data_IF_422129650032
#
_entry.id   IF_422129650032
#
_cell.length_a   1.000
_cell.length_b   1.000
_cell.length_c   1.000
_cell.angle_alpha   90.00
_cell.angle_beta   90.00
_cell.angle_gamma   90.00
#
_symmetry.space_group_name_H-M   'P 1'
#
loop_
_entity.id
_entity.type
_entity.pdbx_description
1 polymer ?
#
# COMPACT_ATOMS: atom_id res chain seq x y z
N UNK A 1 -17.89 -10.94 -0.91
CA UNK A 1 -18.37 -11.23 -2.17
C UNK A 1 -17.54 -10.81 -2.69
N UNK A 2 -17.83 -9.05 -3.05
CA UNK A 2 -17.39 -8.61 -3.90
C UNK A 2 -15.51 -8.32 -4.45
N UNK A 3 -15.03 -8.52 -3.21
CA UNK A 3 -13.68 -8.32 -3.82
C UNK A 3 -13.35 -9.72 -4.18
N UNK A 4 -13.79 -11.02 -4.12
CA UNK A 4 -13.27 -11.93 -4.88
C UNK A 4 -13.72 -11.66 -6.19
N UNK A 5 -14.84 -11.35 -6.65
CA UNK A 5 -15.61 -11.26 -7.99
C UNK A 5 -15.14 -10.31 -8.60
N UNK A 6 -14.41 -9.21 -8.01
CA UNK A 6 -13.44 -7.95 -8.75
C UNK A 6 -12.26 -8.38 -9.22
N UNK A 7 -11.41 -9.45 -8.30
CA UNK A 7 -10.49 -10.21 -8.66
C UNK A 7 -10.29 -11.00 -10.12
N UNK A 8 -11.40 -11.44 -10.35
CA UNK A 8 -11.95 -12.84 -11.44
C UNK A 8 -12.19 -12.01 -12.46
N UNK A 9 -12.48 -10.30 -12.65
CA UNK A 9 -13.35 -9.92 -13.67
C UNK A 9 -12.12 -8.58 -14.59
N UNK A 10 -10.95 -8.18 -13.72
CA UNK A 10 -10.19 -7.41 -14.08
C UNK A 10 -9.55 -7.63 -15.42
N UNK A 11 -10.28 -8.33 -16.82
CA UNK A 11 -9.40 -8.41 -17.96
C UNK A 11 -10.49 -6.93 -19.13
N UNK A 12 -11.36 -7.01 -18.24
CA UNK A 12 -12.52 -5.92 -19.28
C UNK A 12 -12.94 -4.84 -18.70
N UNK A 13 -12.73 -3.91 -17.54
CA UNK A 13 -13.49 -2.72 -17.41
C UNK A 13 -12.46 -1.97 -17.07
N UNK A 14 -11.68 -0.81 -17.57
CA UNK A 14 -11.13 -0.23 -17.30
C UNK A 14 -11.83 1.12 -16.00
N UNK A 15 -13.26 1.07 -16.32
CA UNK A 15 -14.29 2.17 -15.39
C UNK A 15 -14.42 1.15 -13.80
N UNK A 16 -14.35 -0.34 -13.91
CA UNK A 16 -14.49 -0.21 -12.83
C UNK A 16 -13.34 -0.60 -11.74
N UNK A 17 -12.12 -0.73 -12.25
CA UNK A 17 -10.64 -0.10 -11.23
C UNK A 17 -10.90 1.25 -11.57
N UNK A 18 -11.10 2.04 -11.84
CA UNK A 18 -11.25 3.25 -11.08
C UNK A 18 -11.97 3.34 -10.48
N UNK A 19 -13.12 3.21 -10.41
CA UNK A 19 -14.51 3.30 -9.05
C UNK A 19 -13.28 2.45 -7.85
N UNK A 20 -12.60 1.33 -8.13
CA UNK A 20 -11.50 0.53 -7.03
C UNK A 20 -10.82 2.02 -6.31
N UNK A 21 -10.00 2.47 -7.18
CA UNK A 21 -9.21 3.57 -6.79
C UNK A 21 -9.50 4.56 -6.14
N UNK A 22 -10.90 4.93 -6.59
CA UNK A 22 -11.23 6.06 -5.93
C UNK A 22 -12.07 5.35 -4.33
N UNK A 23 -12.45 4.27 -4.60
CA UNK A 23 -12.64 3.87 -3.02
C UNK A 23 -11.67 3.76 -1.93
N UNK A 24 -10.73 3.46 -3.01
CA UNK A 24 -9.50 3.28 -2.04
C UNK A 24 -8.90 4.53 -1.99
N UNK A 25 -8.93 5.21 -2.34
CA UNK A 25 -8.16 7.01 -1.88
C UNK A 25 -9.11 7.22 -1.07
N UNK A 26 -10.58 7.18 -0.95
CA UNK A 26 -11.61 7.45 0.10
C UNK A 26 -11.50 6.90 1.14
N UNK A 27 -10.89 5.57 1.30
CA UNK A 27 -10.94 4.56 2.61
C UNK A 27 -9.63 4.57 3.25
N UNK A 28 -9.08 5.60 2.33
CA UNK A 28 -7.37 5.64 3.02
C UNK A 28 -7.31 7.13 3.55
N UNK A 29 -7.97 7.60 3.32
CA UNK A 29 -8.58 9.32 3.95
C UNK A 29 -9.39 8.86 5.39
N UNK A 30 -10.18 8.17 5.76
CA UNK A 30 -10.98 7.51 6.71
C UNK A 30 -10.54 8.00 8.02
N UNK A 31 -10.83 8.27 8.60
CA UNK A 31 -10.49 8.48 10.10
C UNK A 31 -10.72 6.66 10.65
N UNK A 32 -11.97 5.91 10.11
CA UNK A 32 -11.90 4.83 10.75
C UNK A 32 -10.82 3.59 10.52
N UNK A 33 -10.34 3.09 11.43
CA UNK A 33 -9.45 2.17 11.12
C UNK A 33 -9.48 0.97 10.34
N UNK A 34 -10.69 0.46 10.29
CA UNK A 34 -11.43 -0.74 9.41
C UNK A 34 -11.14 -0.52 8.17
N UNK A 35 -11.67 0.91 7.70
CA UNK A 35 -11.23 1.23 6.13
C UNK A 35 -10.08 1.49 6.11
N UNK A 36 -9.30 2.19 6.26
CA UNK A 36 -8.00 2.23 6.24
C UNK A 36 -7.41 1.34 5.94
N UNK A 37 -7.59 0.26 7.02
CA UNK A 37 -6.70 -1.25 6.93
C UNK A 37 -7.02 -2.21 5.69
N UNK A 38 -8.42 -2.26 5.34
CA UNK A 38 -9.22 -2.64 4.29
C UNK A 38 -8.23 -1.68 3.08
N UNK A 39 -8.43 -0.81 2.47
CA UNK A 39 -7.45 -0.28 1.96
C UNK A 39 -6.37 -0.35 1.40
N UNK A 40 -5.68 -0.66 2.85
CA UNK A 40 -3.96 -0.98 2.25
C UNK A 40 -3.77 -2.51 2.16
N UNK A 41 -4.88 -3.49 2.53
CA UNK A 41 -4.85 -4.81 2.02
C UNK A 41 -4.97 -5.27 0.31
N UNK A 42 -6.00 -4.24 -0.11
CA UNK A 42 -6.67 -4.59 -0.80
C UNK A 42 -5.43 -3.92 -1.87
N UNK A 43 -4.52 -2.59 -1.85
CA UNK A 43 -3.70 -1.80 -2.10
C UNK A 43 -2.21 -2.96 -2.38
N UNK A 44 -2.21 -3.76 -1.20
CA UNK A 44 -1.30 -4.84 -1.49
C UNK A 44 -1.51 -6.11 -2.22
N UNK A 45 -2.77 -6.40 -2.76
CA UNK A 45 -2.59 -7.41 -3.73
C UNK A 45 -2.86 -6.98 -4.77
N UNK A 46 -3.26 -5.58 -5.38
CA UNK A 46 -3.93 -5.47 -6.65
C UNK A 46 -4.14 -3.80 -6.56
N UNK A 47 -2.88 -3.15 -7.45
CA UNK A 47 -3.61 -2.09 -8.19
C UNK A 47 -2.61 -1.67 -9.61
N UNK A 48 -3.63 -0.83 -9.76
CA UNK A 48 -3.47 -0.70 -11.54
C UNK A 48 -2.30 0.64 -11.11
N UNK A 49 -0.81 0.43 -12.42
CA UNK A 49 0.39 0.83 -12.40
C UNK A 49 0.16 2.44 -12.63
N UNK A 50 -0.91 2.77 -13.82
CA UNK A 50 -1.42 4.32 -13.66
C UNK A 50 -1.90 4.98 -12.75
N UNK A 51 -2.31 4.36 -11.81
CA UNK A 51 -2.99 5.39 -10.42
C UNK A 51 -2.27 5.25 -9.55
N UNK A 52 -0.91 4.69 -9.75
CA UNK A 52 -0.17 4.42 -8.15
C UNK A 52 0.57 6.02 -7.65
N UNK A 53 0.71 6.69 -8.83
CA UNK A 53 2.02 8.35 -8.31
C UNK A 53 -0.37 8.65 -6.97
N UNK A 54 -0.81 8.90 -7.57
CA UNK A 54 -2.01 9.60 -7.02
C UNK A 54 -2.53 8.67 -5.58
N UNK A 55 -1.98 7.35 -4.90
CA UNK A 55 -2.18 7.19 -3.77
C UNK A 55 -1.06 7.08 -3.05
N UNK A 56 -0.10 6.71 -3.84
CA UNK A 56 1.24 6.85 -3.20
C UNK A 56 1.79 7.66 -2.05
N UNK A 57 1.29 8.97 -2.46
CA UNK A 57 1.54 9.87 -0.87
C UNK A 57 0.61 10.00 0.23
N UNK A 58 -0.46 8.91 -0.22
CA UNK A 58 -1.22 8.48 0.43
C UNK A 58 -0.62 7.71 1.71
N UNK A 59 -0.44 6.73 0.95
CA UNK A 59 0.12 5.39 1.66
C UNK A 59 1.46 6.18 2.28
N UNK A 60 2.32 6.87 2.18
CA UNK A 60 3.29 7.14 2.68
C UNK A 60 3.22 8.08 3.84
N UNK A 61 2.14 9.00 3.96
CA UNK A 61 1.68 9.57 5.05
C UNK A 61 1.12 8.66 6.13
N UNK A 62 0.59 7.57 5.81
CA UNK A 62 0.35 6.08 6.70
C UNK A 62 1.59 5.48 7.30
N UNK A 63 3.01 5.54 6.80
CA UNK A 63 3.93 5.01 7.70
C UNK A 63 4.43 5.82 8.96
N UNK A 64 3.70 7.26 9.34
CA UNK A 64 3.25 7.72 10.64
C UNK A 64 2.54 7.50 11.32
N UNK A 65 1.70 6.67 11.15
CA UNK A 65 0.08 6.66 11.39
C UNK A 65 0.55 6.21 13.17
N UNK A 66 -0.24 6.52 14.05
CA UNK A 66 0.13 5.98 15.38
C UNK A 66 -0.25 4.49 15.99
N UNK A 67 -1.43 3.88 14.86
CA UNK A 67 -1.23 2.58 15.09
C UNK A 67 -0.53 1.80 14.13
N UNK A 68 0.06 0.67 15.12
CA UNK A 68 1.41 0.09 14.45
C UNK A 68 0.75 -0.47 13.32
N UNK A 69 -0.54 -1.40 13.39
CA UNK A 69 -1.40 -2.34 12.51
C UNK A 69 -1.37 -1.63 10.80
N UNK A 70 -1.32 -0.12 10.96
CA UNK A 70 -1.72 0.61 9.98
C UNK A 70 -0.04 0.90 9.21
N UNK A 71 0.50 1.13 10.04
CA UNK A 71 2.30 1.18 9.25
C UNK A 71 2.59 -0.05 9.03
N UNK A 72 2.57 -1.03 9.21
CA UNK A 72 2.69 -2.53 8.79
C UNK A 72 2.23 -2.53 7.57
N UNK A 73 0.81 -2.63 7.41
CA UNK A 73 0.22 -2.43 6.33
C UNK A 73 0.48 -1.45 5.09
N UNK A 74 0.77 -0.09 5.92
CA UNK A 74 1.16 0.54 4.79
C UNK A 74 2.32 0.25 4.06
N UNK A 75 3.52 -0.52 5.08
CA UNK A 75 5.10 -1.01 4.29
C UNK A 75 4.73 -2.07 3.54
N UNK A 76 3.64 -2.93 3.22
CA UNK A 76 2.98 -3.84 2.25
C UNK A 76 2.69 -3.48 1.00
N UNK A 77 2.10 -2.27 1.45
CA UNK A 77 1.73 -1.76 0.28
C UNK A 77 2.45 -0.70 -1.14
N UNK A 78 3.63 -0.29 -0.29
CA UNK A 78 4.43 0.27 -0.71
C UNK A 78 5.73 -0.72 -1.25
N UNK A 79 5.74 -1.66 -0.68
CA UNK A 79 6.40 -3.05 -1.69
C UNK A 79 5.85 -3.98 -2.49
N UNK A 80 4.44 -3.79 -2.63
CA UNK A 80 3.38 -4.33 -3.79
C UNK A 80 3.86 -2.90 -4.78
N UNK A 81 3.79 -1.74 -4.73
CA UNK A 81 4.40 -0.26 -5.89
C UNK A 81 5.74 -0.56 -6.45
N UNK A 82 6.91 -0.82 -5.25
CA UNK A 82 8.16 -1.17 -5.71
C UNK A 82 7.82 -2.27 -7.09
N UNK A 83 7.09 -3.40 -6.43
CA UNK A 83 7.06 -4.21 -7.69
C UNK A 83 6.77 -4.07 -9.06
N UNK A 84 5.83 -3.43 -8.88
CA UNK A 84 5.01 -2.73 -9.85
C UNK A 84 5.52 -1.74 -10.97
N UNK A 85 6.11 -0.75 -10.15
CA UNK A 85 6.63 0.83 -10.95
C UNK A 85 7.87 0.83 -10.49
N UNK A 86 9.46 0.12 -10.26
CA UNK A 86 10.28 0.79 -9.20
C UNK A 86 10.71 2.21 -9.28
N UNK A 87 10.57 2.56 -10.75
CA UNK A 87 10.69 3.56 -11.14
C UNK A 87 10.32 4.74 -10.81
N UNK A 88 8.86 4.67 -10.36
CA UNK A 88 8.25 5.64 -9.86
C UNK A 88 8.14 5.59 -8.55
N UNK A 89 9.05 4.84 -7.62
CA UNK A 89 9.05 4.41 -6.54
C UNK A 89 10.28 4.35 -5.55
N UNK A 90 11.48 5.01 -6.74
CA UNK A 90 13.02 5.42 -6.47
C UNK A 90 13.17 6.12 -4.49
N UNK A 91 12.36 6.96 -4.65
CA UNK A 91 12.67 7.84 -3.04
C UNK A 91 12.11 7.05 -2.08
N UNK A 92 11.51 5.65 -2.32
CA UNK A 92 10.91 4.62 -1.24
C UNK A 92 11.70 4.53 -0.11
N UNK A 93 13.15 4.20 -0.41
CA UNK A 93 14.46 3.63 0.27
C UNK A 93 14.52 4.35 1.57
N UNK A 94 14.32 5.79 1.95
CA UNK A 94 14.77 6.47 2.75
C UNK A 94 13.57 6.47 3.69
N UNK A 95 12.02 5.98 3.58
CA UNK A 95 10.85 5.80 3.78
C UNK A 95 11.23 4.36 4.69
N UNK A 96 11.28 3.25 3.98
CA UNK A 96 11.80 1.77 4.67
C UNK A 96 12.87 1.91 5.44
N UNK A 97 13.81 2.84 5.02
CA UNK A 97 15.20 2.95 6.03
C UNK A 97 14.46 3.46 7.53
N UNK A 98 13.40 4.55 7.26
CA UNK A 98 13.07 4.96 8.48
C UNK A 98 11.97 4.06 9.58
N UNK A 99 11.41 3.14 8.78
CA UNK A 99 10.23 2.44 9.44
C UNK A 99 10.87 0.84 9.53
N UNK A 100 12.15 0.80 9.41
CA UNK A 100 13.69 -0.33 10.09
C UNK A 100 13.34 0.30 11.07
N UNK A 101 13.48 1.65 11.83
CA UNK A 101 13.62 1.81 12.67
C UNK A 101 12.14 2.26 13.77
N UNK A 102 11.29 1.57 13.44
CA UNK A 102 9.74 1.70 14.14
C UNK A 102 9.95 1.53 15.76
N UNK A 103 9.00 1.77 16.09
CA UNK A 103 9.00 1.35 17.43
C UNK A 103 8.46 0.00 18.02
N UNK A 104 7.77 -0.40 16.89
CA UNK A 104 6.96 -1.96 16.66
C UNK A 104 7.73 -2.75 15.70
N UNK A 105 8.09 -3.76 16.99
CA UNK A 105 8.80 -5.13 16.54
C UNK A 105 8.69 -5.40 14.92
N UNK A 106 6.89 -5.61 15.20
CA UNK A 106 6.55 -6.03 14.08
C UNK A 106 6.29 -5.09 12.47
N UNK A 107 6.09 -3.88 12.57
CA UNK A 107 6.54 -3.05 11.28
C UNK A 107 7.83 -2.94 11.26
N UNK A 108 9.07 -3.30 12.28
CA UNK A 108 10.79 -3.33 11.87
C UNK A 108 10.42 -4.73 11.34
N UNK A 109 10.39 -6.05 11.55
CA UNK A 109 10.61 -6.94 10.92
C UNK A 109 9.89 -7.16 9.34
N UNK A 110 8.66 -6.69 9.33
CA UNK A 110 8.18 -6.09 8.37
C UNK A 110 9.12 -5.51 6.89
N UNK A 111 9.92 -4.58 7.69
CA UNK A 111 10.49 -3.47 7.09
C UNK A 111 11.76 -3.79 6.44
N UNK A 112 11.91 -4.67 7.66
CA UNK A 112 13.36 -6.02 6.98
C UNK A 112 13.29 -6.85 5.77
N UNK A 113 12.44 -7.34 6.51
CA UNK A 113 12.00 -8.57 5.19
C UNK A 113 12.46 -8.06 3.68
N UNK A 114 11.13 -7.05 3.66
CA UNK A 114 10.84 -5.87 2.12
C UNK A 114 12.10 -5.33 2.17
N UNK A 115 12.99 -4.92 2.97
CA UNK A 115 14.31 -3.89 2.39
C UNK A 115 15.48 -4.88 1.99
N UNK A 116 15.65 -6.35 2.30
CA UNK A 116 16.51 -7.31 2.19
C UNK A 116 16.24 -7.52 0.73
N UNK A 117 14.52 -7.64 0.23
CA UNK A 117 14.36 -8.30 -0.94
C UNK A 117 14.50 -7.24 -1.91
N UNK A 118 14.22 -5.92 -1.56
CA UNK A 118 14.71 -4.85 -2.52
C UNK A 118 16.18 -4.56 -2.93
N UNK A 119 17.29 -4.79 -1.61
CA UNK A 119 18.75 -4.96 -2.12
C UNK A 119 19.04 -6.03 -2.94
N UNK A 120 18.82 -7.42 -3.08
CA UNK A 120 19.27 -8.33 -4.07
C UNK A 120 18.56 -8.47 -5.33
#
# INVERSE_FOLDING_TARGET
IGYLAVSLFLHENHELLLLLVNTVVKDLQSTNLVEVCMALTIVSQIFPREMIPAVLPLIEDKLQHSKEIIRRKAVQALYKFYLIAPNQVQHIHDKFRKALCDRDAGVMAASLHIYLQIIK
#
